data_IF_887253311846
#
_entry.id   IF_887253311846
#
_cell.length_a   1.000
_cell.length_b   1.000
_cell.length_c   1.000
_cell.angle_alpha   90.00
_cell.angle_beta   90.00
_cell.angle_gamma   90.00
#
_symmetry.space_group_name_H-M   'P 1'
#
loop_
_entity.id
_entity.type
_entity.pdbx_description
1 polymer ?
#
# COMPACT_ATOMS: atom_id res chain seq x y z
N UNK A 1 -5.50 -17.89 -16.15
CA UNK A 1 -5.96 -16.23 -16.43
C UNK A 1 -4.36 -16.42 -15.54
N UNK A 2 -3.36 -15.25 -16.47
CA UNK A 2 -2.22 -15.30 -16.47
C UNK A 2 -2.17 -14.39 -14.43
N UNK A 3 -3.12 -13.63 -14.14
CA UNK A 3 -3.15 -12.56 -13.52
C UNK A 3 -3.58 -12.60 -11.83
N UNK A 4 -3.49 -12.40 -11.12
CA UNK A 4 -3.83 -12.40 -9.43
C UNK A 4 -5.14 -12.36 -9.48
N UNK A 5 -5.58 -11.13 -9.98
CA UNK A 5 -6.78 -10.48 -10.15
C UNK A 5 -7.70 -11.04 -10.83
N UNK A 6 -8.69 -11.76 -10.71
CA UNK A 6 -10.09 -11.89 -11.25
C UNK A 6 -11.09 -11.41 -11.69
N UNK A 7 -11.09 -9.75 -11.38
CA UNK A 7 -12.22 -9.32 -11.51
C UNK A 7 -12.82 -8.94 -13.01
N UNK A 8 -12.47 -8.56 -13.86
CA UNK A 8 -12.61 -8.60 -15.34
C UNK A 8 -13.23 -9.79 -15.59
N UNK A 9 -12.77 -11.15 -15.14
CA UNK A 9 -12.76 -12.71 -15.87
C UNK A 9 -14.04 -13.22 -15.05
N UNK A 10 -14.61 -12.92 -13.61
CA UNK A 10 -15.74 -13.36 -13.14
C UNK A 10 -17.19 -13.34 -14.02
N UNK A 11 -17.50 -12.72 -15.20
CA UNK A 11 -18.84 -12.74 -15.74
C UNK A 11 -18.66 -14.13 -16.42
N UNK A 12 -16.94 -14.25 -17.15
CA UNK A 12 -16.94 -15.42 -18.17
C UNK A 12 -16.62 -16.44 -17.28
N UNK A 13 -16.25 -16.77 -16.30
CA UNK A 13 -16.52 -18.03 -15.44
C UNK A 13 -17.70 -18.67 -15.62
N UNK A 14 -17.44 -20.01 -15.58
CA UNK A 14 -17.99 -21.32 -15.70
C UNK A 14 -17.93 -22.65 -14.99
N UNK A 15 -18.61 -23.27 -14.74
CA UNK A 15 -18.47 -24.52 -13.63
C UNK A 15 -17.76 -25.47 -14.67
N UNK A 16 -17.85 -25.12 -15.89
CA UNK A 16 -17.63 -26.74 -17.36
C UNK A 16 -16.27 -27.06 -17.07
N UNK A 17 -15.35 -25.95 -16.59
CA UNK A 17 -13.88 -25.56 -16.89
C UNK A 17 -13.34 -25.48 -15.41
N UNK A 18 -12.18 -25.96 -15.15
CA UNK A 18 -11.04 -25.68 -14.15
C UNK A 18 -10.66 -24.66 -14.57
N UNK A 19 -11.07 -23.26 -13.88
CA UNK A 19 -9.84 -22.01 -13.87
C UNK A 19 -8.80 -22.26 -13.33
N UNK A 20 -8.02 -21.54 -13.57
CA UNK A 20 -6.68 -20.89 -12.72
C UNK A 20 -6.21 -19.73 -12.91
N UNK A 21 -5.75 -18.96 -11.38
CA UNK A 21 -5.19 -17.64 -11.88
C UNK A 21 -3.55 -18.06 -11.13
N UNK A 22 -2.83 -16.76 -11.69
CA UNK A 22 -1.48 -16.40 -11.31
C UNK A 22 -1.09 -16.11 -9.96
N UNK A 23 -2.14 -16.27 -8.59
CA UNK A 23 -2.18 -15.93 -7.29
C UNK A 23 -0.82 -16.31 -6.90
N UNK A 24 0.24 -15.79 -5.99
CA UNK A 24 1.78 -15.81 -5.60
C UNK A 24 2.23 -15.94 -6.73
N UNK A 25 2.49 -15.84 -8.08
CA UNK A 25 3.43 -16.03 -8.74
C UNK A 25 4.07 -14.65 -8.72
N UNK A 26 3.19 -13.74 -8.32
CA UNK A 26 4.12 -12.29 -8.57
C UNK A 26 4.26 -11.59 -6.88
N UNK A 27 3.98 -12.77 -5.87
CA UNK A 27 4.25 -11.93 -4.68
C UNK A 27 5.64 -11.38 -4.45
N UNK A 28 6.57 -12.50 -4.62
CA UNK A 28 7.75 -11.73 -4.32
C UNK A 28 8.20 -10.60 -5.47
N UNK A 29 8.29 -10.07 -6.09
CA UNK A 29 8.15 -8.79 -6.94
C UNK A 29 7.73 -7.55 -6.97
N UNK A 30 6.18 -8.07 -6.67
CA UNK A 30 5.43 -6.79 -6.12
C UNK A 30 5.99 -6.61 -4.49
N UNK A 31 6.08 -7.30 -3.84
CA UNK A 31 7.01 -6.95 -2.35
C UNK A 31 8.09 -6.36 -2.44
N UNK A 32 9.19 -6.99 -3.05
CA UNK A 32 10.35 -6.07 -3.29
C UNK A 32 9.74 -4.98 -4.18
N UNK A 33 8.77 -4.52 -4.88
CA UNK A 33 8.32 -3.34 -5.44
C UNK A 33 8.32 -2.50 -4.01
N UNK A 34 7.22 -2.58 -3.77
CA UNK A 34 6.55 -1.80 -2.52
C UNK A 34 7.58 -1.35 -1.41
N UNK A 35 8.31 -2.09 -0.82
CA UNK A 35 9.33 -1.75 -0.19
C UNK A 35 10.30 -0.76 -1.11
N UNK A 36 10.92 -1.08 -2.51
CA UNK A 36 10.87 0.22 -2.92
C UNK A 36 10.49 1.93 -3.14
N UNK A 37 8.95 1.40 -3.25
CA UNK A 37 8.23 2.62 -2.66
C UNK A 37 8.41 2.67 -1.19
N UNK A 38 7.62 2.17 -0.64
CA UNK A 38 8.20 2.70 1.20
C UNK A 38 9.67 3.46 1.04
N UNK A 39 10.80 3.00 0.79
CA UNK A 39 11.87 3.46 0.95
C UNK A 39 12.12 4.99 0.22
N UNK A 40 11.62 4.84 -1.04
CA UNK A 40 11.68 5.98 -2.05
C UNK A 40 10.77 7.36 -1.48
N UNK A 41 9.48 6.98 -0.76
CA UNK A 41 8.87 8.19 0.11
C UNK A 41 9.78 8.32 1.36
N UNK A 42 9.76 7.39 2.23
CA UNK A 42 10.19 7.70 3.81
C UNK A 42 11.34 8.68 3.51
N UNK A 43 12.55 8.14 2.73
CA UNK A 43 13.68 8.52 2.99
C UNK A 43 13.57 9.65 1.48
N UNK A 44 12.92 9.96 1.09
CA UNK A 44 12.58 11.45 0.45
C UNK A 44 13.86 11.61 -0.89
N UNK A 45 13.56 10.29 -1.30
CA UNK A 45 14.48 10.04 -2.26
C UNK A 45 14.03 10.59 -3.56
N UNK A 46 12.83 10.90 -4.08
CA UNK A 46 12.06 11.07 -5.14
C UNK A 46 11.77 12.95 -5.47
N UNK A 47 12.18 13.14 -4.09
CA UNK A 47 12.34 14.94 -3.57
C UNK A 47 13.57 15.49 -3.91
N UNK A 48 14.70 14.31 -3.68
CA UNK A 48 16.12 14.36 -3.68
C UNK A 48 16.46 14.71 -5.50
N UNK A 49 16.05 13.45 -6.30
CA UNK A 49 16.41 13.02 -7.29
C UNK A 49 15.56 14.11 -8.68
N UNK A 50 14.78 15.13 -7.90
CA UNK A 50 14.30 16.44 -8.91
C UNK A 50 14.94 17.42 -8.12
N UNK A 51 15.59 17.71 -7.01
CA UNK A 51 16.43 18.65 -6.76
C UNK A 51 17.43 19.75 -7.15
N UNK A 52 17.43 20.55 -7.86
CA UNK A 52 18.88 21.65 -8.57
C UNK A 52 19.37 22.16 -7.66
N UNK A 53 19.37 22.00 -6.45
CA UNK A 53 20.37 22.51 -5.27
C UNK A 53 20.56 21.83 -4.62
N UNK A 54 21.55 21.66 -3.18
CA UNK A 54 21.64 21.23 -2.15
C UNK A 54 20.81 21.53 -1.47
N UNK A 55 19.87 20.38 -0.93
CA UNK A 55 18.78 20.41 0.06
C UNK A 55 19.48 20.16 1.27
N UNK A 56 18.82 20.47 2.68
CA UNK A 56 19.11 19.79 4.18
C UNK A 56 18.29 18.59 3.98
N UNK A 57 18.87 17.61 4.59
CA UNK A 57 18.64 16.53 5.01
C UNK A 57 17.18 16.43 5.55
N UNK A 58 16.14 15.27 4.93
CA UNK A 58 14.54 15.12 5.59
C UNK A 58 14.43 13.56 5.37
N UNK A 59 13.33 12.81 5.24
CA UNK A 59 12.98 11.86 5.48
C UNK A 59 13.32 11.12 6.84
N UNK A 60 13.09 9.46 7.12
CA UNK A 60 12.95 9.30 8.01
C UNK A 60 13.27 7.57 7.86
N UNK A 61 14.06 7.17 8.90
CA UNK A 61 13.94 5.51 8.73
C UNK A 61 13.27 4.40 9.02
N UNK A 62 13.42 3.32 7.67
CA UNK A 62 12.40 2.76 8.04
C UNK A 62 13.06 1.53 8.98
N UNK A 63 13.96 1.51 9.17
CA UNK A 63 14.84 0.83 10.35
C UNK A 63 14.23 0.95 11.47
N UNK A 64 13.46 0.10 12.51
CA UNK A 64 12.67 -0.41 13.80
C UNK A 64 11.44 0.70 13.25
N UNK A 65 11.11 1.14 12.17
CA UNK A 65 9.68 1.77 12.01
C UNK A 65 8.60 0.83 12.36
N UNK A 66 7.51 1.26 12.51
CA UNK A 66 5.91 0.92 12.95
C UNK A 66 5.73 0.50 11.81
N UNK A 67 5.25 -0.86 11.23
CA UNK A 67 4.56 -1.04 10.09
C UNK A 67 3.33 -1.59 9.96
N UNK A 68 2.21 -1.29 9.29
CA UNK A 68 1.07 -2.01 9.28
C UNK A 68 0.65 -2.44 7.66
N UNK A 69 0.58 -3.55 7.81
CA UNK A 69 0.23 -4.37 5.73
C UNK A 69 -1.22 -5.07 6.49
N UNK A 70 -2.03 -4.44 5.35
CA UNK A 70 -3.73 -4.38 5.03
C UNK A 70 -3.42 -5.99 3.77
N UNK A 71 -4.04 -6.60 4.53
CA UNK A 71 -3.64 -8.34 3.68
C UNK A 71 -2.94 -9.15 4.24
N UNK A 72 -2.99 -10.51 3.13
CA UNK A 72 -2.86 -11.69 4.32
C UNK A 72 -2.42 -12.73 3.38
N UNK A 73 -1.94 -11.84 2.26
CA UNK A 73 -1.39 -12.90 1.20
C UNK A 73 0.05 -13.24 1.36
N UNK A 74 0.66 -13.99 0.10
CA UNK A 74 1.82 -14.16 -0.70
C UNK A 74 2.10 -12.83 -0.78
N UNK A 75 2.12 -11.51 -1.27
CA UNK A 75 2.63 -10.37 -0.90
C UNK A 75 2.94 -9.76 0.45
N UNK A 76 2.01 -9.96 1.36
CA UNK A 76 2.02 -10.12 2.85
C UNK A 76 3.66 -10.79 3.42
N UNK A 77 3.83 -12.02 3.25
CA UNK A 77 4.40 -13.39 3.41
C UNK A 77 6.24 -12.32 2.63
N UNK A 78 5.77 -12.24 1.81
CA UNK A 78 7.11 -11.80 0.96
C UNK A 78 7.87 -10.60 1.67
N UNK A 79 6.87 -9.53 1.72
CA UNK A 79 7.09 -8.43 2.26
C UNK A 79 8.00 -8.33 3.65
N UNK A 80 6.99 -9.43 4.81
CA UNK A 80 7.62 -9.47 6.21
C UNK A 80 9.16 -9.93 6.04
N UNK A 81 9.10 -10.95 5.14
CA UNK A 81 10.53 -11.63 5.25
C UNK A 81 11.53 -10.26 4.79
N UNK A 82 11.07 -9.22 3.85
CA UNK A 82 12.14 -8.56 3.26
C UNK A 82 12.14 -7.09 4.46
N UNK A 83 11.08 -7.59 5.07
CA UNK A 83 11.45 -6.14 6.47
C UNK A 83 11.86 -7.17 7.34
N UNK A 84 11.95 -8.14 7.29
CA UNK A 84 13.00 -8.84 8.76
C UNK A 84 14.34 -8.21 9.17
N UNK A 85 15.57 -7.78 8.23
CA UNK A 85 16.38 -6.93 8.06
C UNK A 85 16.49 -5.53 8.80
N UNK A 86 15.31 -4.87 8.60
CA UNK A 86 14.81 -3.51 9.23
C UNK A 86 14.42 -3.56 10.77
N UNK A 87 14.19 -4.67 11.15
CA UNK A 87 13.41 -4.75 12.48
C UNK A 87 12.39 -3.76 12.53
N UNK A 88 11.21 -3.71 11.43
CA UNK A 88 10.28 -2.99 12.34
C UNK A 88 9.02 -3.94 12.79
N UNK A 89 8.29 -3.25 13.36
CA UNK A 89 6.96 -3.72 14.65
C UNK A 89 6.10 -3.78 12.98
N UNK A 90 5.35 -4.95 12.97
CA UNK A 90 4.70 -5.34 11.82
C UNK A 90 3.27 -5.85 12.52
N UNK A 91 2.18 -5.12 12.43
CA UNK A 91 0.80 -5.43 12.31
C UNK A 91 0.74 -5.96 10.76
N UNK A 92 -0.16 -6.81 11.16
CA UNK A 92 -1.36 -7.50 9.36
C UNK A 92 -2.80 -7.33 10.16
N UNK A 93 -3.26 -6.63 9.21
CA UNK A 93 -4.89 -6.41 8.94
C UNK A 93 -5.47 -7.55 8.32
N UNK A 94 -5.65 -8.78 8.75
CA UNK A 94 -6.35 -9.78 7.36
C UNK A 94 -7.66 -10.29 7.93
N UNK A 95 -8.65 -10.87 7.17
CA UNK A 95 -10.12 -11.52 7.23
C UNK A 95 -9.98 -12.52 8.89
N UNK A 96 -8.76 -13.31 8.59
CA UNK A 96 -8.25 -14.54 9.04
C UNK A 96 -7.71 -14.21 10.05
N UNK A 97 -7.87 -14.24 11.54
CA UNK A 97 -6.76 -13.81 12.55
C UNK A 97 -5.84 -14.97 12.81
N UNK A 98 -4.80 -14.99 12.26
CA UNK A 98 -3.97 -16.44 12.70
C UNK A 98 -2.40 -15.76 12.62
N UNK A 99 -1.64 -16.13 13.66
CA UNK A 99 -0.29 -15.95 13.29
C UNK A 99 0.30 -16.15 12.07
N UNK A 100 1.48 -14.96 12.12
CA UNK A 100 2.39 -15.31 10.52
C UNK A 100 3.85 -15.44 11.31
N UNK A 101 4.10 -15.94 10.99
CA UNK A 101 5.89 -15.92 10.88
C UNK A 101 6.51 -14.51 10.69
N UNK A 102 7.19 -13.87 11.92
CA UNK A 102 7.37 -12.94 11.28
C UNK A 102 6.79 -11.47 11.81
N UNK A 103 5.70 -11.53 12.14
CA UNK A 103 4.53 -10.76 12.48
C UNK A 103 4.17 -10.45 13.69
N UNK A 104 4.39 -9.53 14.58
CA UNK A 104 4.49 -9.16 15.90
C UNK A 104 2.69 -8.96 16.26
N UNK A 105 1.96 -8.81 15.28
CA UNK A 105 0.66 -8.89 15.73
C UNK A 105 -0.08 -8.63 14.66
N UNK A 106 -1.24 -9.26 14.78
CA UNK A 106 -2.37 -10.02 13.59
C UNK A 106 -3.92 -9.41 13.91
N UNK A 107 -4.61 -9.05 13.60
CA UNK A 107 -6.10 -8.71 13.58
C UNK A 107 -6.71 -8.08 12.50
N UNK A 108 -8.00 -8.21 12.75
CA UNK A 108 -9.16 -8.53 12.01
C UNK A 108 -9.54 -6.91 11.41
N UNK A 109 -10.24 -7.14 10.30
CA UNK A 109 -10.55 -5.82 9.20
C UNK A 109 -11.37 -5.00 10.38
N UNK A 110 -11.67 -5.60 11.02
CA UNK A 110 -12.85 -4.44 12.41
C UNK A 110 -11.62 -3.36 13.32
N UNK A 111 -10.61 -3.83 12.98
CA UNK A 111 -9.73 -3.42 13.74
C UNK A 111 -8.61 -2.53 13.11
N UNK A 112 -8.79 -2.08 12.06
CA UNK A 112 -8.31 -1.18 10.99
C UNK A 112 -8.09 -0.24 11.55
N UNK A 113 -8.55 0.73 11.92
CA UNK A 113 -8.56 2.04 12.61
C UNK A 113 -6.96 1.74 13.56
N UNK A 114 -7.58 1.23 14.39
CA UNK A 114 -6.66 1.41 15.18
C UNK A 114 -5.34 0.80 15.15
N UNK A 115 -5.57 -0.14 14.21
CA UNK A 115 -4.13 -0.71 13.45
C UNK A 115 -3.25 0.33 12.52
N UNK A 116 -4.02 1.60 12.25
CA UNK A 116 -3.44 2.56 11.67
C UNK A 116 -2.51 3.72 12.40
N UNK A 117 -3.18 4.14 13.49
CA UNK A 117 -2.54 4.62 14.35
C UNK A 117 -0.85 4.16 14.88
N UNK A 118 -0.31 5.43 14.52
CA UNK A 118 1.22 4.93 14.98
C UNK A 118 2.10 4.40 13.80
N UNK A 119 1.79 3.91 12.88
CA UNK A 119 2.25 3.39 11.62
C UNK A 119 2.89 4.49 11.25
N UNK A 120 4.26 4.05 10.85
CA UNK A 120 4.99 4.96 9.79
C UNK A 120 4.84 4.70 8.50
N UNK A 121 4.58 3.10 8.21
CA UNK A 121 4.24 2.50 6.77
C UNK A 121 3.63 1.76 6.79
N UNK A 122 1.82 2.33 5.81
CA UNK A 122 0.89 1.12 5.35
C UNK A 122 0.76 0.76 4.22
N UNK A 123 1.40 -0.76 3.82
CA UNK A 123 0.85 -1.31 2.74
C UNK A 123 -0.47 -1.81 2.91
N UNK A 124 -0.85 -1.76 1.90
CA UNK A 124 -2.01 -2.23 0.97
C UNK A 124 -1.64 -3.41 -0.12
N UNK A 125 -2.00 -4.90 0.75
CA UNK A 125 -1.69 -6.10 -0.19
C UNK A 125 -2.72 -6.84 -0.20
N UNK A 126 -3.76 -6.37 -0.57
CA UNK A 126 -5.23 -7.34 -0.31
C UNK A 126 -5.80 -7.19 -1.53
N UNK A 127 -7.09 -8.19 -1.66
CA UNK A 127 -7.93 -8.31 -3.08
C UNK A 127 -8.97 -7.20 -2.69
N UNK A 128 -9.57 -6.43 -4.20
CA UNK A 128 -10.67 -5.75 -3.81
C UNK A 128 -11.61 -6.53 -4.13
N UNK A 129 -12.51 -6.71 -3.24
CA UNK A 129 -14.01 -6.84 -2.83
C UNK A 129 -14.92 -5.95 -2.67
N UNK A 130 -16.26 -6.26 -2.71
CA UNK A 130 -17.20 -5.19 -2.20
C UNK A 130 -16.86 -4.67 -0.71
N UNK A 131 -16.27 -5.54 0.32
CA UNK A 131 -16.01 -4.46 1.35
C UNK A 131 -15.10 -4.10 1.30
N UNK A 132 -13.88 -4.33 0.41
CA UNK A 132 -12.60 -3.68 0.69
C UNK A 132 -12.55 -2.10 -0.51
N UNK A 133 -13.64 -2.00 -1.10
CA UNK A 133 -13.58 -0.86 -2.01
C UNK A 133 -13.76 0.16 -1.18
N UNK A 134 -13.36 1.36 -1.02
CA UNK A 134 -12.87 2.89 -0.72
C UNK A 134 -12.35 2.26 1.05
N UNK A 135 -11.97 1.41 1.26
CA UNK A 135 -11.41 0.87 2.52
C UNK A 135 -10.44 1.96 2.97
N UNK A 136 -10.27 2.64 2.64
CA UNK A 136 -9.29 4.00 3.16
C UNK A 136 -9.82 5.15 2.15
N UNK A 137 -10.74 5.66 3.42
CA UNK A 137 -10.83 7.07 2.82
C UNK A 137 -10.83 8.35 4.46
N UNK A 138 -11.25 9.44 4.31
CA UNK A 138 -10.97 10.20 5.04
C UNK A 138 -10.34 9.94 6.66
N UNK A 139 -11.60 9.14 7.20
CA UNK A 139 -11.32 8.70 8.13
C UNK A 139 -9.91 7.63 8.67
N UNK A 140 -9.90 6.97 7.69
CA UNK A 140 -8.70 6.26 8.14
C UNK A 140 -7.28 6.81 7.81
N UNK A 141 -7.42 7.85 6.88
CA UNK A 141 -6.41 8.83 6.54
C UNK A 141 -6.15 9.75 7.80
N UNK A 142 -7.20 10.21 8.26
CA UNK A 142 -7.22 11.56 9.56
C UNK A 142 -6.42 10.91 10.84
N UNK A 143 -6.66 9.50 11.30
CA UNK A 143 -5.94 8.99 11.82
C UNK A 143 -4.71 8.63 11.92
N UNK A 144 -4.30 8.51 10.89
CA UNK A 144 -2.61 8.64 10.29
C UNK A 144 -1.78 8.99 11.01
N UNK A 145 -0.33 8.62 11.16
CA UNK A 145 0.60 9.97 11.64
C UNK A 145 1.16 11.52 10.32
N UNK A 146 1.15 12.34 11.00
CA UNK A 146 1.32 13.49 9.68
C UNK A 146 2.36 13.15 8.47
N UNK A 147 3.79 12.07 9.18
CA UNK A 147 4.76 11.91 8.74
C UNK A 147 4.49 9.96 7.79
N UNK A 148 3.54 9.70 7.92
CA UNK A 148 2.88 7.93 7.37
C UNK A 148 3.06 8.06 6.25
N UNK A 149 3.45 7.24 5.54
CA UNK A 149 3.49 6.83 4.50
C UNK A 149 2.45 5.23 3.81
N UNK A 150 1.64 5.52 2.95
CA UNK A 150 0.87 4.53 2.30
C UNK A 150 1.18 4.11 0.99
N UNK A 151 1.40 2.68 0.80
CA UNK A 151 1.86 2.46 -0.29
C UNK A 151 0.82 1.23 -0.74
N UNK A 152 0.24 1.46 -1.76
CA UNK A 152 -0.84 0.11 -2.50
C UNK A 152 -0.25 0.11 -3.93
N UNK A 153 0.08 -1.14 -3.38
CA UNK A 153 0.27 -2.61 -4.59
C UNK A 153 -0.66 -3.27 -4.89
N UNK A 154 -2.11 -3.15 -4.57
CA UNK A 154 -2.97 -3.97 -4.65
C UNK A 154 -3.64 -3.49 -5.67
N UNK A 155 -5.11 -2.60 -5.25
CA UNK A 155 -5.65 -2.04 -6.91
C UNK A 155 -6.26 -0.71 -5.84
N UNK A 156 -6.68 0.06 -7.04
CA UNK A 156 -7.00 1.93 -6.68
C UNK A 156 -7.81 1.23 -6.17
N UNK A 157 -8.93 1.12 -5.78
CA UNK A 157 -10.27 1.17 -5.75
C UNK A 157 -10.47 0.91 -3.93
N UNK A 158 -9.15 0.35 -3.49
CA UNK A 158 -8.87 0.32 -1.72
C UNK A 158 -9.02 2.06 -1.34
N UNK A 159 -8.95 2.65 -2.13
CA UNK A 159 -8.19 4.19 -1.89
C UNK A 159 -9.23 4.92 -2.29
N UNK A 160 -10.55 5.77 -1.45
CA UNK A 160 -10.51 7.16 -2.11
C UNK A 160 -9.95 7.98 -2.45
N UNK A 161 -9.88 8.40 -3.73
CA UNK A 161 -9.03 8.97 -4.57
C UNK A 161 -8.72 10.65 -3.76
N UNK A 162 -10.35 10.95 -4.19
CA UNK A 162 -10.22 12.66 -3.78
C UNK A 162 -10.06 12.77 -2.36
N UNK A 163 -10.28 11.68 -1.13
CA UNK A 163 -9.84 11.68 0.12
C UNK A 163 -8.42 11.88 -0.18
N UNK A 164 -7.59 10.92 -0.34
CA UNK A 164 -6.13 10.96 -0.83
C UNK A 164 -5.64 12.20 -1.51
N UNK A 165 -6.11 12.83 -2.24
CA UNK A 165 -5.54 14.28 -2.86
C UNK A 165 -5.73 15.26 -1.55
N UNK A 166 -6.83 15.17 -0.93
CA UNK A 166 -7.19 16.22 -0.01
C UNK A 166 -5.75 15.82 1.27
N UNK A 167 -6.22 14.98 1.50
CA UNK A 167 -4.85 14.03 2.42
C UNK A 167 -3.57 14.64 2.35
N UNK A 168 -2.88 14.52 0.74
CA UNK A 168 -1.47 14.66 0.71
C UNK A 168 -1.31 16.56 0.48
N UNK A 169 -2.57 17.33 -0.07
CA UNK A 169 -2.50 18.52 -0.27
C UNK A 169 -2.48 19.13 0.89
N UNK A 170 -3.51 18.44 1.85
CA UNK A 170 -3.06 19.41 3.23
C UNK A 170 -2.28 18.57 4.54
N UNK A 171 -0.87 17.78 3.90
CA UNK A 171 -0.18 17.26 4.66
C UNK A 171 -0.93 16.47 5.95
N UNK A 172 -1.97 15.95 6.07
CA UNK A 172 -2.63 14.91 6.44
C UNK A 172 -1.80 13.66 6.56
N UNK A 173 -1.00 13.21 5.89
CA UNK A 173 0.13 11.90 5.86
C UNK A 173 1.22 12.60 5.00
N UNK A 174 2.56 12.27 5.59
CA UNK A 174 3.84 12.25 4.95
C UNK A 174 3.54 12.16 3.14
N UNK A 175 3.17 11.10 2.70
CA UNK A 175 3.06 10.65 1.40
C UNK A 175 2.04 9.04 1.02
N UNK A 176 2.21 9.29 -0.39
CA UNK A 176 1.12 8.05 -0.93
C UNK A 176 2.31 7.50 -1.76
N UNK A 177 2.17 6.59 -2.11
CA UNK A 177 3.22 5.77 -3.60
C UNK A 177 2.27 4.62 -3.84
N UNK A 178 1.75 4.72 -5.18
CA UNK A 178 1.06 4.32 -5.74
C UNK A 178 1.29 3.23 -6.87
N UNK A 179 1.19 2.14 -7.02
CA UNK A 179 1.21 1.23 -8.08
C UNK A 179 0.13 1.09 -8.99
N UNK A 180 -0.95 1.34 -8.47
CA UNK A 180 -2.17 1.79 -8.87
C UNK A 180 -2.93 2.29 -8.39
N UNK A 181 -3.91 3.17 -9.34
CA UNK A 181 -4.35 4.30 -9.09
C UNK A 181 -6.31 4.02 -9.69
N UNK A 182 -7.22 4.68 -9.09
CA UNK A 182 -8.59 5.03 -9.64
C UNK A 182 -9.04 6.01 -9.94
N UNK A 183 -9.36 6.34 -11.34
CA UNK A 183 -9.10 5.67 -12.12
C UNK A 183 -7.76 5.13 -12.68
N UNK A 184 -8.16 3.92 -13.69
CA UNK A 184 -6.33 3.35 -14.17
C UNK A 184 -6.94 3.25 -15.74
N UNK A 185 -5.99 3.39 -16.40
CA UNK A 185 -4.91 4.53 -16.46
C UNK A 185 -5.68 5.90 -15.54
N UNK A 186 -4.64 6.72 -14.81
CA UNK A 186 -4.53 7.97 -14.09
C UNK A 186 -5.15 9.33 -15.02
N UNK A 187 -5.79 9.84 -15.15
CA UNK A 187 -5.38 11.17 -16.32
C UNK A 187 -4.64 11.91 -16.00
N UNK A 188 -3.67 12.33 -17.53
CA UNK A 188 -2.88 13.28 -17.40
C UNK A 188 -2.89 14.35 -16.61
N UNK A 189 -4.48 15.08 -16.30
CA UNK A 189 -4.56 16.25 -15.72
C UNK A 189 -4.58 16.06 -13.99
N UNK A 190 -5.14 14.55 -13.65
CA UNK A 190 -5.21 14.42 -12.12
C UNK A 190 -4.29 14.73 -11.60
N UNK A 191 -4.70 15.64 -10.42
CA UNK A 191 -3.71 16.03 -8.69
C UNK A 191 -2.28 15.84 -8.58
N UNK A 192 -3.14 13.92 -8.39
CA UNK A 192 -1.57 13.45 -7.66
C UNK A 192 -0.58 13.69 -8.85
N UNK A 193 -0.60 13.82 -9.89
CA UNK A 193 1.03 14.09 -11.02
C UNK A 193 1.72 15.23 -10.16
N UNK A 194 1.04 15.94 -9.72
CA UNK A 194 1.85 17.67 -9.41
C UNK A 194 2.31 17.61 -7.89
N UNK A 195 1.70 16.56 -7.22
CA UNK A 195 1.85 16.47 -5.84
C UNK A 195 3.29 16.52 -5.22
N UNK A 196 3.90 16.74 -4.26
CA UNK A 196 5.24 16.21 -4.08
C UNK A 196 5.63 15.44 -3.55
N UNK A 197 4.70 14.86 -3.30
CA UNK A 197 4.69 13.64 -1.50
C UNK A 197 3.76 12.66 -2.14
N UNK A 198 3.59 12.55 -3.66
CA UNK A 198 2.86 11.57 -4.70
C UNK A 198 4.19 11.21 -5.50
N UNK A 199 4.11 9.46 -5.00
CA UNK A 199 5.09 8.54 -6.08
C UNK A 199 4.15 8.04 -6.84
N UNK A 200 4.02 8.09 -8.04
CA UNK A 200 3.15 7.21 -8.79
C UNK A 200 3.98 5.87 -10.34
N UNK A 201 3.72 4.73 -9.96
CA UNK A 201 4.61 3.87 -10.83
C UNK A 201 3.26 2.89 -12.29
N UNK A 202 3.57 2.66 -12.87
CA UNK A 202 2.58 2.28 -14.34
C UNK A 202 2.28 0.79 -13.73
N UNK A 203 1.50 0.25 -12.41
CA UNK A 203 1.31 -1.14 -12.63
C UNK A 203 2.11 -2.02 -13.32
#
# INVERSE_FOLDING_TARGET
>A
VPFAGIENFVPILDDDRTWTCGKGVYAEPVAEHALALALTGMRHIAGYSRASKWTGPAGRNLLGAAVTIVGGGGITESLVRLLTPFHCSITVVRRTVENIDGVDTVVGQENLVDALVGADVVFLALSLTPETVGLIGKPELEVMEPHAWIINVARGGHIVTDDLVWALENNVIGGAALDVTDPEPLPESHPLWSLPNCIITPH
#
